data_IF_859349367539
#
_entry.id   IF_859349367539
#
_cell.length_a   1.000
_cell.length_b   1.000
_cell.length_c   1.000
_cell.angle_alpha   90.00
_cell.angle_beta   90.00
_cell.angle_gamma   90.00
#
_symmetry.space_group_name_H-M   'P 1'
#
loop_
_entity.id
_entity.type
_entity.pdbx_description
1 polymer ?
#
# COMPACT_ATOMS: atom_id res chain seq x y z
N UNK A 1 12.55 22.74 1.37
CA UNK A 1 12.07 21.11 1.56
C UNK A 1 11.09 20.45 0.96
N UNK A 2 11.31 19.60 0.01
CA UNK A 2 9.64 18.61 -0.64
C UNK A 2 8.95 18.59 0.97
N UNK A 3 7.80 18.51 0.66
CA UNK A 3 6.67 17.92 1.31
C UNK A 3 7.02 16.58 1.63
N UNK A 4 6.48 16.23 2.57
CA UNK A 4 6.78 14.68 3.16
C UNK A 4 5.34 14.19 2.86
N UNK A 5 4.70 13.34 1.82
CA UNK A 5 4.22 12.76 1.16
C UNK A 5 3.46 11.90 2.04
N UNK A 6 1.86 11.64 2.22
CA UNK A 6 1.48 10.38 2.92
C UNK A 6 0.79 9.34 2.20
N UNK A 7 1.64 8.38 2.26
CA UNK A 7 1.07 7.10 1.45
C UNK A 7 0.27 5.77 2.32
N UNK A 8 -0.97 5.22 1.95
CA UNK A 8 -1.37 4.04 2.52
C UNK A 8 -0.90 2.53 1.73
N UNK A 9 -0.49 2.20 2.70
CA UNK A 9 0.16 0.77 2.32
C UNK A 9 -1.29 -0.20 2.06
N UNK A 10 -1.67 -0.60 1.28
CA UNK A 10 -2.64 -1.84 1.24
C UNK A 10 -1.79 -3.31 1.03
N UNK A 11 -1.75 -4.55 2.16
CA UNK A 11 -1.23 -5.69 2.15
C UNK A 11 -2.15 -7.11 2.97
N UNK A 12 -1.77 -7.98 2.31
CA UNK A 12 -2.66 -9.45 2.66
C UNK A 12 -1.73 -9.46 3.87
N UNK A 13 -2.57 -9.70 5.07
CA UNK A 13 -2.08 -10.32 6.55
C UNK A 13 -0.73 -11.42 6.87
N UNK A 14 -1.36 -12.28 5.87
CA UNK A 14 0.24 -13.00 5.53
C UNK A 14 1.50 -12.33 4.90
N UNK A 15 1.54 -11.47 4.67
CA UNK A 15 2.17 -10.62 3.79
C UNK A 15 2.61 -9.62 5.45
N UNK A 16 2.54 -9.55 6.28
CA UNK A 16 3.05 -8.49 7.64
C UNK A 16 4.56 -8.29 7.39
N UNK A 17 5.46 -9.62 7.14
CA UNK A 17 6.70 -8.99 7.17
C UNK A 17 6.99 -8.38 5.90
N UNK A 18 6.96 -8.81 4.83
CA UNK A 18 7.01 -7.95 3.90
C UNK A 18 6.62 -6.10 3.74
N UNK A 19 5.35 -6.28 4.39
CA UNK A 19 5.03 -4.54 5.40
C UNK A 19 5.97 -4.02 6.46
N UNK A 20 6.67 -4.92 7.32
CA UNK A 20 7.74 -4.43 7.89
C UNK A 20 8.95 -4.17 7.21
N UNK A 21 9.69 -4.95 6.20
CA UNK A 21 10.58 -4.56 5.58
C UNK A 21 10.30 -2.86 4.88
N UNK A 22 9.14 -2.80 4.55
CA UNK A 22 9.43 -1.25 3.82
C UNK A 22 9.53 -0.12 4.92
N UNK A 23 8.71 -0.75 5.86
CA UNK A 23 8.49 0.20 7.19
C UNK A 23 10.18 0.39 7.77
N UNK A 24 11.03 -0.66 7.76
CA UNK A 24 12.29 -0.70 8.32
C UNK A 24 12.87 0.25 7.28
N UNK A 25 13.07 -0.24 6.07
CA UNK A 25 13.74 0.93 4.65
C UNK A 25 13.70 2.72 4.97
N UNK A 26 12.04 2.81 5.51
CA UNK A 26 11.18 3.76 5.27
C UNK A 26 12.30 4.72 6.97
N UNK A 27 12.59 4.08 7.71
CA UNK A 27 13.22 4.54 8.94
C UNK A 27 14.36 4.83 8.88
N UNK A 28 15.33 3.97 8.42
CA UNK A 28 16.71 4.30 7.71
C UNK A 28 17.36 4.82 6.53
N UNK A 29 16.42 5.64 6.13
CA UNK A 29 16.59 6.23 4.76
C UNK A 29 16.03 7.43 4.58
N UNK A 30 16.46 8.42 4.57
CA UNK A 30 15.72 9.80 4.23
C UNK A 30 14.45 9.49 3.10
N UNK A 31 13.76 9.27 3.77
CA UNK A 31 12.18 8.47 3.28
C UNK A 31 11.14 9.59 3.37
N UNK A 32 10.98 9.86 1.79
CA UNK A 32 10.06 11.14 1.57
C UNK A 32 8.27 11.05 1.24
N UNK A 33 8.18 9.76 2.54
CA UNK A 33 6.52 9.06 2.51
C UNK A 33 6.67 8.89 4.45
N UNK A 34 5.66 9.02 4.83
CA UNK A 34 4.94 8.59 6.05
C UNK A 34 3.62 7.61 5.27
N UNK A 35 4.37 6.18 6.37
CA UNK A 35 2.99 5.28 5.73
C UNK A 35 2.24 4.51 6.89
N UNK A 36 0.88 4.49 6.88
CA UNK A 36 -0.05 4.10 7.97
C UNK A 36 -0.23 2.55 7.79
N UNK A 37 0.45 2.07 8.77
CA UNK A 37 -0.09 0.43 8.67
C UNK A 37 -1.27 0.68 9.85
N UNK A 38 -2.39 -0.26 8.97
CA UNK A 38 -3.92 -0.10 9.34
C UNK A 38 -4.63 -0.99 9.64
N UNK A 39 -3.67 -2.28 8.95
CA UNK A 39 -4.81 -3.87 9.28
C UNK A 39 -5.36 -3.93 10.43
N UNK A 40 -6.97 -4.08 9.78
CA UNK A 40 -7.96 -4.24 10.70
C UNK A 40 -7.66 -5.94 11.21
N UNK A 41 -6.99 -6.39 12.49
CA UNK A 41 -7.20 -7.79 12.93
C UNK A 41 -8.34 -8.02 12.29
N UNK A 42 -9.70 -7.01 12.70
CA UNK A 42 -10.96 -8.06 12.91
C UNK A 42 -11.89 -7.22 12.03
N UNK A 43 -11.73 -8.20 10.64
CA UNK A 43 -12.91 -7.17 8.94
C UNK A 43 -14.34 -7.23 9.85
N UNK A 44 -14.70 -7.98 10.90
CA UNK A 44 -15.71 -8.32 11.70
C UNK A 44 -16.25 -6.97 12.34
N UNK A 45 -15.42 -6.07 12.90
CA UNK A 45 -15.79 -4.67 13.80
C UNK A 45 -16.66 -3.62 12.59
N UNK A 46 -18.01 -3.23 13.62
CA UNK A 46 -18.90 -2.41 12.32
C UNK A 46 -17.94 -0.79 12.58
N UNK A 47 -17.91 -0.68 11.25
CA UNK A 47 -17.18 0.53 10.95
C UNK A 47 -15.79 0.74 10.34
N UNK A 48 -15.43 -1.10 10.43
CA UNK A 48 -13.98 -0.47 10.00
C UNK A 48 -13.23 -0.30 8.62
N UNK A 49 -14.59 -0.44 8.03
CA UNK A 49 -14.30 0.35 6.19
C UNK A 49 -14.78 2.15 6.40
N UNK A 50 -15.32 2.55 7.23
CA UNK A 50 -15.77 4.09 7.08
C UNK A 50 -14.01 4.63 7.83
N UNK A 51 -13.63 4.14 8.41
CA UNK A 51 -12.07 4.49 9.05
C UNK A 51 -11.26 4.14 8.40
N UNK A 52 -10.77 3.17 7.48
CA UNK A 52 -9.77 2.62 6.38
C UNK A 52 -10.11 4.10 5.38
N UNK A 53 -11.63 4.17 4.86
CA UNK A 53 -11.85 5.14 3.60
C UNK A 53 -11.35 6.61 4.49
N UNK A 54 -11.19 6.86 5.42
CA UNK A 54 -10.97 8.30 6.01
C UNK A 54 -9.75 8.08 6.02
N UNK A 55 -8.80 7.56 6.20
CA UNK A 55 -7.37 6.94 5.99
C UNK A 55 -6.07 7.09 4.73
N UNK A 56 -7.41 6.34 3.81
CA UNK A 56 -7.00 6.48 2.57
C UNK A 56 -7.35 8.09 1.69
N UNK A 57 -8.67 8.55 2.29
CA UNK A 57 -9.25 9.76 1.38
C UNK A 57 -7.71 10.68 2.35
N UNK A 58 -6.68 10.47 2.97
CA UNK A 58 -5.78 11.61 3.64
C UNK A 58 -4.51 11.33 3.21
N UNK A 59 -4.40 9.98 2.30
CA UNK A 59 -3.27 9.88 1.71
C UNK A 59 -3.19 10.65 0.51
N UNK A 60 -1.73 10.69 0.21
CA UNK A 60 -1.63 11.05 -1.34
C UNK A 60 -1.49 10.32 -2.28
N UNK A 61 -1.35 8.85 -1.65
CA UNK A 61 -1.75 8.06 -3.01
C UNK A 61 -1.68 6.27 -1.81
N UNK A 62 -1.92 5.01 -2.89
CA UNK A 62 -1.82 3.83 -1.90
C UNK A 62 -0.84 2.92 -2.90
N UNK A 63 -0.09 2.52 -2.03
CA UNK A 63 1.39 1.41 -2.52
C UNK A 63 1.00 -0.16 -1.74
N UNK A 64 0.57 -0.66 -2.95
CA UNK A 64 0.00 -2.15 -2.62
C UNK A 64 1.09 -3.01 -2.52
N UNK A 65 1.31 -3.94 -2.25
CA UNK A 65 1.77 -5.19 -1.76
C UNK A 65 1.60 -6.40 -2.32
N UNK A 66 2.20 -6.48 -3.78
CA UNK A 66 1.61 -7.48 -4.69
C UNK A 66 2.50 -9.34 -3.99
N UNK A 67 1.56 -9.66 -3.98
CA UNK A 67 2.11 -11.13 -3.70
C UNK A 67 1.31 -11.89 -4.16
N UNK A 68 1.22 -13.65 -4.22
CA UNK A 68 0.03 -14.38 -4.45
C UNK A 68 -0.73 -14.94 -3.45
N UNK A 69 -0.33 -13.95 -1.95
CA UNK A 69 -1.52 -14.18 -1.09
C UNK A 69 -2.75 -12.85 -1.90
N UNK A 70 -2.42 -11.98 -2.28
CA UNK A 70 -2.89 -10.95 -2.85
C UNK A 70 -4.50 -11.05 -3.74
N UNK A 71 -4.09 -11.96 -3.84
CA UNK A 71 -5.28 -12.79 -4.63
C UNK A 71 -6.90 -12.72 -3.88
N UNK A 72 -6.19 -12.96 -2.46
CA UNK A 72 -6.75 -14.38 -1.45
C UNK A 72 -7.79 -13.02 -0.40
N UNK A 73 -7.09 -11.77 -0.64
CA UNK A 73 -7.35 -10.77 0.87
C UNK A 73 -8.61 -10.08 0.25
N UNK A 74 -9.76 -10.26 0.89
CA UNK A 74 -10.91 -9.28 0.75
C UNK A 74 -10.70 -8.68 0.81
N UNK A 75 -10.07 -7.85 2.46
CA UNK A 75 -9.72 -6.40 3.46
C UNK A 75 -8.39 -5.82 2.36
N UNK A 76 -7.89 -6.31 1.60
CA UNK A 76 -6.60 -6.06 0.48
C UNK A 76 -7.63 -5.73 -1.12
N UNK A 77 -8.32 -6.08 -1.44
CA UNK A 77 -9.07 -5.37 -2.30
C UNK A 77 -10.30 -4.61 -2.66
N UNK A 78 -10.79 -4.66 -0.88
CA UNK A 78 -11.60 -3.80 -0.97
C UNK A 78 -10.87 -1.92 -0.45
N UNK A 79 -9.43 -2.35 -0.32
CA UNK A 79 -8.52 -1.11 0.35
C UNK A 79 -8.36 -0.54 -1.23
N UNK A 80 -8.14 -1.49 -2.18
CA UNK A 80 -7.77 -0.38 -3.77
C UNK A 80 -8.96 -0.81 -4.48
N UNK A 81 -9.88 -0.81 -4.36
CA UNK A 81 -11.25 -0.55 -4.90
C UNK A 81 -11.80 0.78 -4.31
N UNK A 82 -11.60 1.03 -3.31
CA UNK A 82 -11.87 2.47 -1.79
C UNK A 82 -11.18 3.68 -2.60
N UNK A 83 -9.90 2.39 -2.83
CA UNK A 83 -8.31 3.86 -3.36
C UNK A 83 -9.37 4.47 -5.08
N UNK A 84 -9.94 3.64 -5.91
CA UNK A 84 -10.19 3.97 -6.88
C UNK A 84 -11.24 4.90 -6.79
N UNK A 85 -12.25 4.69 -6.14
CA UNK A 85 -13.55 4.85 -5.67
C UNK A 85 -13.07 6.95 -5.17
N UNK A 86 -12.05 6.68 -4.04
CA UNK A 86 -11.44 8.37 -3.67
C UNK A 86 -10.66 8.69 -4.98
N UNK A 87 -10.29 8.91 -5.57
CA UNK A 87 -9.60 9.09 -6.89
C UNK A 87 -8.10 8.65 -6.76
N UNK A 88 -8.06 8.39 -6.05
CA UNK A 88 -6.46 8.07 -5.15
C UNK A 88 -5.50 7.64 -6.13
N UNK A 89 -3.94 7.92 -6.57
CA UNK A 89 -3.52 6.97 -7.31
C UNK A 89 -2.92 5.91 -6.69
N UNK A 90 -3.35 5.10 -7.34
CA UNK A 90 -2.88 3.53 -7.04
C UNK A 90 -1.21 3.32 -7.46
N UNK A 91 -1.10 2.03 -7.06
CA UNK A 91 0.68 1.41 -7.40
C UNK A 91 0.70 0.10 -6.82
N UNK A 92 1.06 -1.11 -7.71
CA UNK A 92 1.40 -2.02 -6.76
C UNK A 92 3.01 -2.44 -6.87
N UNK A 93 3.59 -3.14 -6.22
CA UNK A 93 4.89 -3.40 -6.20
C UNK A 93 4.40 -4.89 -5.58
N UNK A 94 5.68 -5.68 -6.66
CA UNK A 94 6.12 -7.02 -6.08
C UNK A 94 6.89 -7.21 -4.63
N UNK A 95 6.71 -8.24 -3.81
CA UNK A 95 7.36 -8.12 -2.82
C UNK A 95 8.58 -9.10 -2.78
N UNK A 96 8.77 -9.82 -3.99
CA UNK A 96 9.18 -11.11 -3.90
C UNK A 96 9.52 -10.99 -5.94
N UNK A 97 11.47 -11.41 -5.54
CA UNK A 97 11.76 -11.51 -7.12
C UNK A 97 11.26 -12.22 -8.19
N UNK A 98 10.57 -13.39 -7.82
CA UNK A 98 10.10 -14.39 -8.61
C UNK A 98 8.70 -13.93 -8.78
N UNK A 99 7.88 -13.15 -7.62
CA UNK A 99 6.32 -13.49 -8.03
C UNK A 99 5.68 -12.40 -9.05
N UNK A 100 5.29 -12.56 -9.92
CA UNK A 100 4.62 -11.85 -11.09
C UNK A 100 3.05 -11.97 -10.90
N UNK A 101 2.59 -11.97 -9.63
CA UNK A 101 1.14 -12.07 -9.13
C UNK A 101 0.40 -10.44 -10.04
N UNK A 102 -0.55 -10.49 -10.70
CA UNK A 102 -1.10 -9.44 -10.89
C UNK A 102 -2.88 -9.27 -10.52
N UNK A 103 -2.53 -8.29 -10.47
CA UNK A 103 -3.97 -7.48 -9.51
C UNK A 103 -4.60 -6.94 -10.72
N UNK A 104 -5.70 -6.39 -11.15
CA UNK A 104 -6.97 -6.44 -12.14
C UNK A 104 -6.85 -4.91 -11.98
N UNK A 105 -6.29 -4.15 -13.07
CA UNK A 105 -6.33 -2.57 -13.20
C UNK A 105 -5.40 -1.90 -11.97
N UNK A 106 -4.28 -2.67 -11.46
CA UNK A 106 -3.07 -2.07 -10.22
C UNK A 106 -1.67 -2.19 -11.45
N UNK A 107 -1.25 -1.23 -11.84
CA UNK A 107 0.38 -1.32 -12.12
C UNK A 107 1.40 -1.54 -11.02
N UNK A 108 1.88 -2.48 -11.30
CA UNK A 108 3.00 -3.00 -10.22
C UNK A 108 4.06 -2.73 -10.68
N UNK A 109 4.99 -2.55 -10.08
CA UNK A 109 6.58 -2.43 -9.78
C UNK A 109 7.32 -3.81 -9.23
N UNK A 110 8.85 -3.52 -9.68
CA UNK A 110 9.60 -3.89 -8.61
C UNK A 110 9.86 -3.13 -7.59
N UNK A 111 10.16 -4.07 -6.50
CA UNK A 111 10.77 -3.30 -5.08
C UNK A 111 12.16 -3.01 -5.34
N UNK A 112 12.04 -1.44 -5.82
CA UNK A 112 13.56 -0.58 -5.85
C UNK A 112 13.23 0.49 -4.73
N UNK A 113 14.08 0.99 -4.14
CA UNK A 113 14.10 2.44 -3.30
C UNK A 113 14.05 3.20 -4.62
N UNK A 114 14.26 2.86 -5.77
CA UNK A 114 14.78 4.29 -7.17
C UNK A 114 13.16 4.19 -7.40
N UNK A 115 12.14 2.97 -7.65
CA UNK A 115 11.35 3.09 -8.34
C UNK A 115 9.95 3.54 -7.12
N UNK A 116 10.26 3.20 -5.68
CA UNK A 116 9.53 3.88 -4.91
C UNK A 116 9.15 5.19 -4.27
N UNK A 117 10.73 5.81 -4.48
CA UNK A 117 10.98 7.31 -4.73
C UNK A 117 10.10 8.00 -5.95
N UNK A 118 10.88 7.00 -7.22
CA UNK A 118 10.25 7.74 -8.08
C UNK A 118 8.61 7.97 -8.55
N UNK A 119 8.17 7.17 -7.85
CA UNK A 119 6.24 6.78 -7.64
C UNK A 119 5.99 7.78 -6.66
N UNK A 120 6.09 8.26 -5.49
CA UNK A 120 6.14 9.42 -4.82
C UNK A 120 6.56 10.74 -4.75
N UNK A 121 7.60 10.60 -5.65
CA UNK A 121 7.30 12.08 -6.16
C UNK A 121 6.96 12.60 -6.96
N UNK A 122 6.37 11.39 -7.71
CA UNK A 122 5.54 11.73 -8.76
C UNK A 122 3.84 11.99 -8.31
N UNK A 123 3.40 11.97 -6.85
CA UNK A 123 2.07 12.36 -6.51
C UNK A 123 1.86 13.29 -6.28
#
# INVERSE_FOLDING_TARGET
>A
MAEKKVVFVAFAIEDVRSRDYLKGQSLNTRSPFEYIDMSVKEAYDEGWKARVRTRIKRSDGVLVLVTENAQRSTGQQWEIKCAREEGKPVRGMWCYKDDRTKIEGVYTMVWTWNNIANWIDGL
#
